data_IF_139752271037
#
_entry.id   IF_139752271037
#
_cell.length_a   1.000
_cell.length_b   1.000
_cell.length_c   1.000
_cell.angle_alpha   90.00
_cell.angle_beta   90.00
_cell.angle_gamma   90.00
#
_symmetry.space_group_name_H-M   'P 1'
#
loop_
_entity.id
_entity.type
_entity.pdbx_description
1 polymer ?
#
# COMPACT_ATOMS: atom_id res chain seq x y z
N UNK A 1 -16.93 31.05 32.43
CA UNK A 1 -16.44 29.02 32.53
C UNK A 1 -15.88 30.10 31.15
N UNK A 2 -14.36 30.44 31.76
CA UNK A 2 -13.37 30.43 29.97
C UNK A 2 -12.97 29.09 29.45
N UNK A 3 -13.64 28.32 28.43
CA UNK A 3 -13.27 27.45 27.64
C UNK A 3 -11.72 27.51 26.81
N UNK A 4 -10.68 26.55 27.51
CA UNK A 4 -9.91 26.40 27.11
C UNK A 4 -9.37 26.01 25.43
N UNK A 5 -9.89 26.70 24.63
CA UNK A 5 -9.29 26.56 23.05
C UNK A 5 -7.88 26.46 22.62
N UNK A 6 -6.87 25.47 23.18
CA UNK A 6 -5.73 25.31 22.63
C UNK A 6 -5.64 25.67 21.50
N UNK A 7 -4.55 26.57 20.92
CA UNK A 7 -3.97 26.57 19.45
C UNK A 7 -4.05 25.36 18.78
N UNK A 8 -5.04 25.44 17.57
CA UNK A 8 -5.26 23.81 16.70
C UNK A 8 -3.90 24.63 16.04
N UNK A 9 -3.22 23.43 15.57
CA UNK A 9 -2.19 23.62 14.73
C UNK A 9 -2.57 24.21 13.58
N UNK A 10 -1.18 25.19 12.77
CA UNK A 10 -1.54 26.01 11.95
C UNK A 10 -1.86 24.96 10.16
N UNK A 11 -1.79 23.04 10.54
CA UNK A 11 -2.39 22.88 9.61
C UNK A 11 -3.58 22.22 9.39
N UNK A 12 -4.39 22.43 10.62
CA UNK A 12 -5.55 21.35 11.26
C UNK A 12 -6.57 22.11 11.50
N UNK A 13 -6.58 23.81 10.75
CA UNK A 13 -7.60 24.92 11.32
C UNK A 13 -9.24 24.77 10.28
N UNK A 14 -8.65 23.62 9.59
CA UNK A 14 -9.47 23.27 8.11
C UNK A 14 -10.76 22.63 8.36
N UNK A 15 -10.91 22.28 9.83
CA UNK A 15 -12.18 21.20 10.35
C UNK A 15 -13.44 21.73 10.39
N UNK A 16 -13.97 22.64 10.05
CA UNK A 16 -15.20 23.94 10.50
C UNK A 16 -15.97 23.58 9.53
N UNK A 17 -16.03 22.74 8.20
CA UNK A 17 -16.27 22.88 7.02
C UNK A 17 -17.73 21.13 7.20
N UNK A 18 -16.77 20.56 7.85
CA UNK A 18 -17.44 19.18 7.26
C UNK A 18 -19.06 18.54 7.98
N UNK A 19 -19.49 19.41 8.98
CA UNK A 19 -20.47 19.11 9.07
C UNK A 19 -21.78 18.79 8.40
N UNK A 20 -21.95 17.22 7.64
CA UNK A 20 -23.06 16.79 6.87
C UNK A 20 -22.78 15.45 6.33
N UNK A 21 -21.72 15.32 6.29
CA UNK A 21 -21.28 14.50 5.31
C UNK A 21 -21.25 12.60 6.22
N UNK A 22 -22.45 11.95 5.78
CA UNK A 22 -22.48 10.73 5.75
C UNK A 22 -21.69 9.68 5.64
N UNK A 23 -21.22 8.23 5.41
CA UNK A 23 -20.09 8.14 5.84
C UNK A 23 -20.10 7.51 4.21
N UNK A 24 -19.33 8.03 3.37
CA UNK A 24 -18.77 8.15 1.90
C UNK A 24 -17.45 6.87 2.44
N UNK A 25 -17.32 5.82 2.56
CA UNK A 25 -15.57 5.47 2.58
C UNK A 25 -16.07 4.05 2.13
N UNK A 26 -15.80 3.64 0.46
CA UNK A 26 -15.79 2.83 -0.79
C UNK A 26 -14.86 3.28 -1.75
N UNK A 27 -14.07 3.62 -0.96
CA UNK A 27 -12.89 3.84 -1.85
C UNK A 27 -12.17 2.28 -1.92
N UNK A 28 -11.68 1.83 -3.09
CA UNK A 28 -10.91 1.12 -2.92
C UNK A 28 -9.26 1.50 -3.86
N UNK A 29 -8.76 0.72 -3.66
CA UNK A 29 -7.42 0.33 -3.64
C UNK A 29 -6.86 0.69 -5.63
N UNK A 30 -8.16 0.23 -5.91
CA UNK A 30 -7.98 0.95 -7.54
C UNK A 30 -8.47 1.86 -8.22
N UNK A 31 -9.05 2.91 -7.16
CA UNK A 31 -9.95 4.65 -7.08
C UNK A 31 -8.40 5.06 -6.96
N UNK A 32 -8.51 5.05 -5.97
CA UNK A 32 -7.38 6.04 -5.58
C UNK A 32 -5.86 5.91 -6.62
N UNK A 33 -5.31 4.69 -6.72
CA UNK A 33 -4.75 4.55 -7.65
C UNK A 33 -4.85 5.01 -9.08
N UNK A 34 -5.90 5.40 -9.54
CA UNK A 34 -6.31 5.38 -10.55
C UNK A 34 -6.09 7.12 -10.40
N UNK A 35 -6.20 7.91 -9.64
CA UNK A 35 -6.53 9.59 -9.43
C UNK A 35 -5.00 9.85 -9.05
N UNK A 36 -3.97 9.29 -8.56
CA UNK A 36 -2.44 9.29 -8.50
C UNK A 36 -1.71 9.03 -9.54
N UNK A 37 -0.85 10.21 -10.37
CA UNK A 37 -0.31 9.47 -11.02
C UNK A 37 1.29 9.16 -10.86
N UNK A 38 1.41 7.68 -11.44
CA UNK A 38 2.36 6.70 -10.86
C UNK A 38 3.55 6.78 -10.80
N UNK A 39 4.50 8.18 -12.53
CA UNK A 39 5.59 8.35 -12.21
C UNK A 39 6.46 9.08 -10.86
N UNK A 40 5.65 10.07 -10.46
CA UNK A 40 6.14 10.84 -9.20
C UNK A 40 6.10 10.00 -7.91
N UNK A 41 5.37 9.12 -8.00
CA UNK A 41 5.12 7.86 -6.97
C UNK A 41 6.26 7.32 -5.83
N UNK A 42 7.06 6.72 -7.33
CA UNK A 42 7.70 5.87 -6.85
C UNK A 42 9.46 6.53 -5.88
N UNK A 43 9.89 7.73 -6.86
CA UNK A 43 10.83 8.38 -6.45
C UNK A 43 10.51 9.37 -5.19
N UNK A 44 9.65 9.66 -4.75
CA UNK A 44 9.18 10.31 -3.61
C UNK A 44 9.41 9.35 -2.43
N UNK A 45 8.78 8.13 -3.24
CA UNK A 45 8.74 6.84 -1.78
C UNK A 45 10.04 6.46 -1.25
N UNK A 46 11.02 6.07 -2.74
CA UNK A 46 12.50 5.96 -1.85
C UNK A 46 13.49 7.24 -1.38
N UNK A 47 13.05 8.19 -1.64
CA UNK A 47 14.10 9.71 -0.78
C UNK A 47 13.52 9.30 0.74
N UNK A 48 11.89 9.37 0.61
CA UNK A 48 11.25 9.50 2.01
C UNK A 48 11.24 8.34 2.97
N UNK A 49 11.34 7.53 2.51
CA UNK A 49 11.98 6.17 3.26
C UNK A 49 12.96 5.87 3.58
N UNK A 50 13.94 6.91 3.25
CA UNK A 50 15.59 7.03 3.79
C UNK A 50 15.64 7.92 5.15
N UNK A 51 14.89 8.71 4.60
CA UNK A 51 14.93 9.76 6.06
C UNK A 51 13.97 9.72 6.91
N UNK A 52 12.89 9.01 6.54
CA UNK A 52 11.99 8.10 7.91
C UNK A 52 13.04 7.44 8.76
N UNK A 53 14.01 6.03 7.93
CA UNK A 53 14.61 5.67 8.67
C UNK A 53 16.31 6.23 9.35
N UNK A 54 16.58 7.09 8.97
CA UNK A 54 17.58 7.80 9.72
C UNK A 54 17.49 9.25 9.25
N UNK A 55 16.81 9.72 10.53
CA UNK A 55 16.29 11.55 10.43
C UNK A 55 17.67 12.23 10.75
N UNK A 56 18.25 13.03 9.39
CA UNK A 56 19.18 13.43 8.96
C UNK A 56 19.11 14.78 10.15
N UNK A 57 19.71 15.76 10.63
CA UNK A 57 19.64 17.10 11.12
C UNK A 57 19.71 17.80 9.81
N UNK A 58 18.54 18.43 9.77
CA UNK A 58 18.00 19.24 8.41
C UNK A 58 18.80 20.50 8.44
N UNK A 59 19.68 20.88 7.07
CA UNK A 59 20.19 21.84 7.17
C UNK A 59 18.85 22.57 6.47
N UNK A 60 18.98 23.86 6.34
CA UNK A 60 18.05 25.23 6.49
C UNK A 60 18.70 25.01 4.66
N UNK A 61 17.34 24.45 3.87
CA UNK A 61 17.71 24.56 2.19
C UNK A 61 16.38 25.32 2.09
N UNK A 62 16.42 26.63 0.94
CA UNK A 62 16.14 27.27 0.21
C UNK A 62 14.70 26.58 -0.03
N UNK A 63 13.67 26.58 0.58
CA UNK A 63 12.41 25.95 0.19
C UNK A 63 11.83 26.54 -0.91
N UNK A 64 12.39 27.03 -1.92
CA UNK A 64 11.87 27.88 -3.38
C UNK A 64 11.39 26.67 -4.47
N UNK A 65 12.29 25.93 -4.33
CA UNK A 65 12.23 24.68 -5.50
C UNK A 65 11.00 23.88 -5.12
N UNK A 66 10.48 24.15 -4.41
CA UNK A 66 9.13 22.87 -3.81
C UNK A 66 7.95 23.70 -4.07
N UNK A 67 8.15 25.14 -3.97
CA UNK A 67 6.77 26.48 -4.46
C UNK A 67 6.78 26.22 -5.80
N UNK A 68 5.22 26.74 -6.35
CA UNK A 68 4.46 26.72 -7.46
C UNK A 68 4.12 27.63 -7.68
N UNK A 69 3.56 28.17 -8.73
CA UNK A 69 2.98 29.71 -9.10
C UNK A 69 1.18 28.96 -9.93
N UNK A 70 0.17 28.67 -9.17
CA UNK A 70 -1.03 28.37 -9.19
C UNK A 70 -1.51 28.97 -11.00
N UNK A 71 -1.96 27.75 -11.91
CA UNK A 71 -1.85 27.50 -13.19
C UNK A 71 -3.53 27.43 -13.72
N UNK A 72 -4.37 27.52 -12.88
CA UNK A 72 -5.94 27.52 -13.02
C UNK A 72 -6.09 26.33 -12.19
N UNK A 73 -6.98 25.79 -12.75
CA UNK A 73 -7.90 24.51 -11.98
C UNK A 73 -7.19 22.86 -12.65
N UNK A 74 -6.82 22.28 -11.58
CA UNK A 74 -5.52 21.47 -12.23
C UNK A 74 -6.85 20.08 -12.43
N UNK A 75 -8.09 20.06 -11.54
CA UNK A 75 -8.84 18.99 -12.66
C UNK A 75 -8.87 18.00 -11.07
N UNK A 76 -8.04 18.41 -10.46
CA UNK A 76 -8.20 16.93 -9.40
C UNK A 76 -9.16 17.13 -8.22
N UNK A 77 -9.70 18.07 -7.74
CA UNK A 77 -10.99 17.62 -7.08
C UNK A 77 -12.32 17.15 -7.98
N UNK A 78 -11.99 17.07 -9.55
CA UNK A 78 -12.96 16.43 -10.16
C UNK A 78 -12.77 15.33 -10.19
N UNK A 79 -11.48 15.18 -10.37
CA UNK A 79 -11.07 13.74 -11.04
C UNK A 79 -11.15 12.56 -9.27
N UNK A 80 -10.66 13.21 -7.78
CA UNK A 80 -11.78 12.64 -6.81
C UNK A 80 -12.69 12.39 -6.58
N UNK A 81 -13.19 13.21 -7.26
CA UNK A 81 -15.02 13.40 -7.05
C UNK A 81 -15.53 11.92 -7.62
N UNK A 82 -15.33 12.24 -9.07
CA UNK A 82 -15.89 11.32 -10.14
C UNK A 82 -15.18 9.69 -9.34
N UNK A 83 -13.90 9.58 -9.11
CA UNK A 83 -13.18 8.33 -8.24
C UNK A 83 -14.32 7.89 -6.65
N UNK A 84 -14.18 8.85 -6.39
CA UNK A 84 -15.04 8.52 -4.96
C UNK A 84 -16.58 8.54 -4.67
N UNK A 85 -17.27 9.21 -6.24
CA UNK A 85 -18.76 9.62 -5.63
C UNK A 85 -19.30 8.14 -6.39
N UNK A 86 -20.82 7.87 -6.19
CA UNK A 86 -21.64 6.70 -6.63
C UNK A 86 -22.37 7.30 -7.57
N UNK A 87 -22.80 8.64 -7.99
CA UNK A 87 -23.49 8.86 -8.49
C UNK A 87 -23.31 10.64 -8.74
N UNK A 88 -23.80 11.75 -9.87
CA UNK A 88 -23.72 12.58 -10.34
C UNK A 88 -23.49 13.82 -9.19
N UNK A 89 -24.68 13.16 -8.30
CA UNK A 89 -25.47 14.31 -7.07
C UNK A 89 -23.81 14.34 -6.44
N UNK A 90 -24.12 13.12 -5.88
CA UNK A 90 -22.47 12.92 -5.13
C UNK A 90 -21.13 13.39 -5.45
N UNK A 91 -20.76 13.25 -6.99
CA UNK A 91 -19.47 13.58 -7.75
C UNK A 91 -19.79 15.52 -7.46
N UNK A 92 -21.00 15.39 -7.35
CA UNK A 92 -20.94 17.25 -7.40
C UNK A 92 -20.35 17.86 -6.25
N UNK A 93 -21.29 16.80 -5.07
CA UNK A 93 -21.19 17.81 -3.49
C UNK A 93 -19.46 16.83 -3.03
N UNK A 94 -19.10 16.33 -3.86
CA UNK A 94 -17.51 15.73 -3.35
C UNK A 94 -16.99 16.82 -3.78
N UNK A 95 -17.03 17.35 -5.65
CA UNK A 95 -16.34 18.03 -6.21
C UNK A 95 -16.39 19.80 -5.83
N UNK A 96 -17.40 19.92 -4.62
CA UNK A 96 -17.70 21.24 -4.03
C UNK A 96 -16.95 21.29 -2.86
N UNK A 97 -16.66 20.12 -2.23
CA UNK A 97 -16.33 19.83 -1.22
C UNK A 97 -14.71 19.62 -0.65
N UNK A 98 -14.29 19.30 -2.52
CA UNK A 98 -12.81 19.35 -2.25
C UNK A 98 -12.31 20.55 -2.74
N UNK A 99 -12.99 21.09 -3.34
CA UNK A 99 -13.04 22.49 -3.91
C UNK A 99 -12.55 23.24 -2.31
N UNK A 100 -13.34 23.36 -1.41
CA UNK A 100 -13.63 24.20 -0.25
C UNK A 100 -12.67 23.67 0.46
N UNK A 101 -11.94 22.34 0.73
CA UNK A 101 -11.16 21.85 1.42
C UNK A 101 -9.85 22.47 0.93
N UNK A 102 -9.33 22.10 -0.25
CA UNK A 102 -7.79 23.13 -0.75
C UNK A 102 -8.13 24.81 -0.37
N UNK A 103 -9.09 25.13 -0.43
CA UNK A 103 -9.53 26.86 -0.34
C UNK A 103 -9.06 26.91 1.22
N UNK A 104 -9.36 26.25 1.94
CA UNK A 104 -9.71 26.08 3.37
C UNK A 104 -8.25 26.03 4.01
N UNK A 105 -7.16 25.00 3.24
CA UNK A 105 -6.21 24.81 3.53
C UNK A 105 -5.25 25.70 3.36
N UNK A 106 -4.97 26.35 2.01
CA UNK A 106 -4.38 27.73 1.68
C UNK A 106 -4.48 28.75 2.45
N UNK A 107 -5.30 28.59 3.04
CA UNK A 107 -5.66 30.33 3.58
C UNK A 107 -5.25 29.75 4.83
N UNK A 108 -4.82 28.81 5.57
CA UNK A 108 -4.39 28.37 6.65
C UNK A 108 -2.63 28.98 6.53
N UNK A 109 -2.40 27.65 5.38
CA UNK A 109 -0.70 27.98 5.43
C UNK A 109 -0.05 28.97 5.03
N UNK A 110 -0.67 29.83 4.23
CA UNK A 110 -0.63 31.34 4.06
C UNK A 110 -0.52 32.22 5.30
N UNK A 111 -0.66 32.18 6.58
CA UNK A 111 -0.36 32.59 7.50
C UNK A 111 1.22 32.35 7.87
N UNK A 112 1.92 31.24 7.56
CA UNK A 112 3.08 30.75 7.55
C UNK A 112 4.08 30.73 6.45
N UNK A 113 3.45 31.41 5.36
CA UNK A 113 4.08 31.65 4.12
C UNK A 113 4.62 30.38 3.41
N UNK A 114 3.57 29.48 3.69
CA UNK A 114 3.35 27.78 2.86
C UNK A 114 2.69 27.74 2.18
N UNK A 115 1.99 28.62 1.44
CA UNK A 115 0.86 28.68 0.45
C UNK A 115 1.32 27.76 -1.16
N UNK A 116 1.30 26.83 -1.69
CA UNK A 116 1.62 26.37 -3.03
C UNK A 116 2.85 25.51 -2.75
N UNK A 117 2.91 24.90 -1.35
CA UNK A 117 3.96 24.49 -1.47
C UNK A 117 4.19 23.01 -1.30
N UNK A 118 4.30 21.91 -1.72
CA UNK A 118 4.10 20.59 -1.75
C UNK A 118 4.67 19.71 -0.71
N UNK A 119 5.89 20.58 -0.28
CA UNK A 119 6.08 19.36 1.20
C UNK A 119 5.33 19.97 2.09
N UNK A 120 4.75 21.28 2.16
CA UNK A 120 3.49 21.68 3.49
C UNK A 120 2.41 20.52 2.57
N UNK A 121 1.64 20.26 1.35
CA UNK A 121 0.73 19.63 1.35
C UNK A 121 0.90 18.11 2.07
N UNK A 122 2.44 17.66 1.67
CA UNK A 122 3.03 16.60 1.29
C UNK A 122 2.92 16.33 3.70
N UNK A 123 3.36 17.22 4.04
CA UNK A 123 3.03 17.04 5.67
C UNK A 123 1.85 17.22 6.07
N UNK A 124 0.63 18.01 6.11
CA UNK A 124 -0.69 17.71 5.91
C UNK A 124 -1.17 16.58 5.90
N UNK A 125 -1.13 15.44 4.20
CA UNK A 125 -1.12 14.57 3.96
C UNK A 125 -0.96 13.46 4.93
N UNK A 126 0.91 13.46 4.83
CA UNK A 126 1.18 12.27 6.24
C UNK A 126 0.53 12.22 7.57
N UNK A 127 0.56 13.70 8.08
CA UNK A 127 0.09 14.01 9.34
C UNK A 127 -1.20 13.49 9.63
N UNK A 128 -2.39 13.69 8.94
CA UNK A 128 -3.76 13.23 8.26
C UNK A 128 -3.39 11.88 8.51
N UNK A 129 -3.32 10.72 7.49
CA UNK A 129 -3.27 9.87 7.30
C UNK A 129 -2.46 8.44 8.63
N UNK A 130 -1.74 9.07 8.83
CA UNK A 130 -1.11 8.54 10.46
C UNK A 130 -1.68 8.67 11.51
N UNK A 131 -2.56 9.92 11.86
CA UNK A 131 -3.25 10.24 13.13
C UNK A 131 -4.52 9.36 12.45
N UNK A 132 -5.78 9.15 11.02
CA UNK A 132 -6.65 8.57 11.61
C UNK A 132 -6.57 7.04 11.27
N UNK A 133 -5.29 6.56 10.83
CA UNK A 133 -4.67 5.13 11.12
C UNK A 133 -4.61 4.43 12.29
N UNK A 134 -3.87 5.36 13.13
CA UNK A 134 -4.15 4.94 14.89
C UNK A 134 -4.44 5.35 15.59
N UNK A 135 -5.60 6.51 15.06
CA UNK A 135 -7.34 6.65 16.04
C UNK A 135 -6.31 7.54 17.34
N UNK A 136 -5.09 8.36 16.57
CA UNK A 136 -4.49 9.52 17.66
C UNK A 136 -5.04 10.38 18.28
N UNK A 137 -4.37 11.29 18.69
CA UNK A 137 -4.59 12.54 19.24
C UNK A 137 -3.43 13.22 18.21
N UNK A 138 -3.86 14.42 17.37
CA UNK A 138 -3.31 15.28 16.72
C UNK A 138 -1.58 15.68 17.07
N UNK A 139 -0.53 15.71 16.06
CA UNK A 139 0.30 15.73 16.21
C UNK A 139 0.84 16.80 16.86
N UNK A 140 2.24 16.87 17.32
CA UNK A 140 2.40 18.46 18.47
C UNK A 140 3.02 19.28 16.94
N UNK A 141 2.76 20.20 17.08
CA UNK A 141 3.18 21.54 15.83
C UNK A 141 4.93 21.05 15.65
N UNK A 142 5.26 21.07 16.95
CA UNK A 142 7.04 21.12 16.95
C UNK A 142 7.40 19.44 15.55
N UNK A 143 6.33 18.43 15.99
CA UNK A 143 6.17 17.35 14.91
C UNK A 143 5.86 17.81 13.86
N UNK A 144 4.89 18.71 13.20
CA UNK A 144 4.86 18.97 12.00
C UNK A 144 5.61 19.51 11.38
N UNK A 145 6.09 20.70 11.94
CA UNK A 145 7.15 21.49 11.63
C UNK A 145 8.63 20.90 11.39
N UNK A 146 9.21 20.00 12.37
CA UNK A 146 10.05 18.93 12.08
C UNK A 146 9.70 17.81 10.94
N UNK A 147 8.56 17.29 10.48
CA UNK A 147 8.01 16.43 9.68
C UNK A 147 8.16 17.50 8.22
N UNK A 148 7.82 18.92 7.93
CA UNK A 148 7.86 19.77 7.07
C UNK A 148 9.60 19.91 6.40
N UNK A 149 10.31 20.70 7.51
CA UNK A 149 11.58 20.28 7.58
C UNK A 149 12.30 19.52 6.95
N UNK A 150 12.35 18.55 7.47
CA UNK A 150 12.61 16.96 6.51
C UNK A 150 12.49 16.88 5.52
N UNK A 151 10.23 16.99 5.03
CA UNK A 151 10.30 16.67 3.54
C UNK A 151 11.07 17.77 2.57
N UNK A 152 11.21 19.24 3.23
CA UNK A 152 11.69 20.52 2.34
C UNK A 152 12.81 20.03 1.91
N UNK A 153 14.12 19.02 2.51
CA UNK A 153 15.41 18.85 2.69
C UNK A 153 15.48 18.16 1.74
N UNK A 154 14.52 16.38 2.25
CA UNK A 154 14.39 15.66 0.93
C UNK A 154 14.12 15.88 -0.01
N UNK A 155 13.08 16.47 -0.39
CA UNK A 155 12.00 16.85 -1.92
C UNK A 155 12.50 17.50 -2.77
N UNK A 156 13.92 18.60 -1.67
CA UNK A 156 14.65 19.74 -2.86
C UNK A 156 15.52 18.65 -3.61
N UNK A 157 16.43 17.92 -2.74
CA UNK A 157 17.27 17.07 -3.20
C UNK A 157 16.97 15.73 -4.56
N UNK A 158 15.83 15.99 -4.62
CA UNK A 158 15.17 15.11 -5.61
C UNK A 158 15.04 15.63 -6.67
N UNK A 159 16.07 15.70 -8.30
CA UNK A 159 15.70 16.50 -9.47
C UNK A 159 14.33 16.33 -10.18
N UNK A 160 13.70 15.21 -10.28
CA UNK A 160 12.15 14.89 -10.25
C UNK A 160 10.95 15.50 -10.14
N UNK A 161 11.17 16.21 -8.84
CA UNK A 161 10.72 17.20 -8.33
C UNK A 161 11.10 18.48 -8.49
N UNK A 162 11.92 18.96 -8.42
CA UNK A 162 12.55 20.26 -8.83
C UNK A 162 12.41 20.55 -9.88
N UNK A 163 12.41 19.94 -11.04
CA UNK A 163 12.32 19.70 -12.53
C UNK A 163 10.76 20.01 -13.16
N UNK A 164 9.68 19.81 -11.77
CA UNK A 164 8.46 19.73 -12.23
C UNK A 164 8.03 21.06 -12.67
N UNK A 165 7.36 21.15 -13.71
CA UNK A 165 6.01 22.58 -13.92
C UNK A 165 5.39 23.07 -13.02
N UNK A 166 5.10 24.04 -12.87
CA UNK A 166 4.15 24.84 -12.02
C UNK A 166 3.10 23.84 -11.80
N UNK A 167 2.44 23.65 -13.30
CA UNK A 167 1.21 22.23 -13.75
C UNK A 167 1.13 20.74 -12.78
N UNK A 168 2.35 20.46 -13.06
CA UNK A 168 2.61 19.11 -12.40
C UNK A 168 3.12 19.57 -10.66
N UNK A 169 3.57 20.63 -10.36
CA UNK A 169 3.40 20.96 -8.61
C UNK A 169 2.15 21.03 -8.01
N UNK A 170 1.30 21.90 -8.78
CA UNK A 170 0.10 22.30 -8.45
C UNK A 170 -0.98 20.89 -8.58
N UNK A 171 -0.67 19.67 -9.87
CA UNK A 171 -1.96 18.66 -9.63
C UNK A 171 -1.32 17.88 -8.45
N UNK A 172 0.28 17.72 -8.17
CA UNK A 172 0.36 16.36 -6.66
C UNK A 172 0.18 17.54 -5.36
N UNK A 173 0.21 18.56 -5.10
CA UNK A 173 0.14 19.53 -4.29
C UNK A 173 -1.72 19.07 -4.44
N UNK A 174 -2.53 19.65 -5.15
CA UNK A 174 -3.87 19.59 -4.91
C UNK A 174 -4.27 18.42 -4.25
N UNK A 175 -3.74 17.06 -4.82
CA UNK A 175 -4.00 16.07 -4.79
C UNK A 175 -3.93 15.20 -3.17
N UNK A 176 -2.47 16.13 -2.81
CA UNK A 176 -2.06 15.74 -1.38
C UNK A 176 -2.84 16.37 -0.14
N UNK A 177 -3.23 17.64 -0.79
CA UNK A 177 -4.55 18.59 0.25
C UNK A 177 -5.42 17.66 0.17
N UNK A 178 -5.91 17.68 -0.95
CA UNK A 178 -7.55 17.42 -0.99
C UNK A 178 -7.72 15.65 -0.17
N UNK A 179 -6.70 14.71 -0.32
CA UNK A 179 -6.63 13.22 0.11
C UNK A 179 -6.12 13.87 1.63
N UNK A 180 -5.68 14.32 2.29
CA UNK A 180 -5.41 14.41 3.43
C UNK A 180 -6.21 14.55 4.21
N UNK A 181 -6.96 15.88 3.74
CA UNK A 181 -7.98 16.93 4.17
C UNK A 181 -9.07 15.88 4.48
N UNK A 182 -9.77 15.51 3.30
CA UNK A 182 -10.74 14.57 3.23
C UNK A 182 -10.55 13.15 4.28
N UNK A 183 -9.46 12.43 4.52
CA UNK A 183 -9.01 11.52 5.63
C UNK A 183 -9.24 11.93 7.05
N UNK A 184 -8.52 13.06 7.01
CA UNK A 184 -9.01 13.74 8.35
C UNK A 184 -9.85 13.63 8.79
N UNK A 185 -10.80 14.74 7.97
CA UNK A 185 -12.14 15.20 7.74
C UNK A 185 -12.92 13.71 8.25
N UNK A 186 -12.79 12.92 7.59
CA UNK A 186 -13.57 11.86 7.97
C UNK A 186 -13.40 11.26 9.00
N UNK A 187 -12.10 11.25 9.06
CA UNK A 187 -11.64 10.37 10.95
C UNK A 187 -12.28 11.41 12.33
N UNK A 188 -12.13 12.39 11.76
CA UNK A 188 -13.13 13.80 13.16
C UNK A 188 -13.96 13.26 13.24
N UNK A 189 -15.27 13.44 12.05
CA UNK A 189 -16.72 13.35 12.02
C UNK A 189 -17.05 12.27 12.65
N UNK A 190 -16.43 11.02 12.22
CA UNK A 190 -16.65 9.41 12.54
C UNK A 190 -16.50 9.26 14.00
N UNK A 191 -15.05 9.87 14.22
CA UNK A 191 -15.10 10.11 16.13
C UNK A 191 -15.81 10.70 16.95
N UNK A 192 -15.96 12.46 16.56
CA UNK A 192 -16.99 13.01 17.07
C UNK A 192 -18.51 12.45 17.34
N UNK A 193 -19.01 11.71 16.11
CA UNK A 193 -20.48 11.27 15.92
C UNK A 193 -20.46 9.81 16.43
N UNK A 194 -19.30 8.55 17.42
CA UNK A 194 -19.52 7.66 17.40
C UNK A 194 -19.77 6.67 16.17
N UNK A 195 -19.64 6.67 15.23
CA UNK A 195 -19.51 5.73 13.77
C UNK A 195 -18.06 4.97 13.57
N UNK A 196 -18.31 3.62 14.05
CA UNK A 196 -17.45 2.71 14.36
C UNK A 196 -17.14 2.15 12.73
N UNK A 197 -18.34 1.98 11.99
CA UNK A 197 -18.15 2.03 10.59
C UNK A 197 -17.22 2.83 9.68
N UNK A 198 -17.43 3.94 9.91
CA UNK A 198 -16.49 5.14 9.41
C UNK A 198 -15.35 5.28 9.64
N UNK A 199 -15.00 5.01 11.33
CA UNK A 199 -14.13 4.97 11.91
C UNK A 199 -13.03 4.03 11.40
N UNK A 200 -13.67 2.84 10.79
CA UNK A 200 -12.40 1.87 10.05
C UNK A 200 -12.47 1.91 9.21
N UNK A 201 -13.46 2.31 8.16
CA UNK A 201 -13.55 2.49 6.69
C UNK A 201 -12.15 3.69 6.78
N UNK A 202 -12.32 5.10 7.40
CA UNK A 202 -11.26 5.86 7.55
C UNK A 202 -9.93 5.63 7.67
N UNK A 203 -9.33 4.83 8.63
CA UNK A 203 -8.38 3.65 8.88
C UNK A 203 -7.99 2.93 7.93
N UNK A 204 -8.69 2.35 7.26
CA UNK A 204 -8.28 1.27 5.76
C UNK A 204 -7.79 2.23 4.65
N UNK A 205 -8.51 3.48 4.66
CA UNK A 205 -8.20 4.29 3.67
C UNK A 205 -7.15 5.04 3.94
N UNK A 206 -6.78 5.46 5.20
CA UNK A 206 -5.52 6.17 5.76
C UNK A 206 -4.51 5.09 5.41
N UNK A 207 -4.44 3.56 5.39
CA UNK A 207 -3.46 2.94 4.99
C UNK A 207 -3.16 2.70 4.02
N UNK A 208 -4.18 2.81 3.13
CA UNK A 208 -4.12 2.57 1.32
C UNK A 208 -3.40 4.01 0.92
N UNK A 209 -3.68 5.24 1.10
CA UNK A 209 -3.45 6.45 0.68
C UNK A 209 -1.81 6.14 1.10
N UNK A 210 -1.01 6.22 2.66
CA UNK A 210 -0.04 5.52 2.97
C UNK A 210 0.44 4.72 1.98
N UNK A 211 0.31 3.84 1.69
CA UNK A 211 0.99 2.64 0.82
C UNK A 211 0.76 3.09 -0.09
N UNK A 212 -0.22 3.62 -0.83
CA UNK A 212 -0.12 4.44 -2.48
C UNK A 212 0.81 5.38 -2.77
N UNK A 213 1.09 6.22 -1.92
CA UNK A 213 1.57 7.47 -1.79
C UNK A 213 3.34 7.39 -1.72
N UNK A 214 3.58 6.97 -0.42
CA UNK A 214 4.62 6.43 0.19
C UNK A 214 5.37 5.14 -0.01
N UNK A 215 4.47 4.06 -0.25
CA UNK A 215 5.10 2.56 -0.46
C UNK A 215 5.34 2.46 1.01
N UNK A 216 4.74 2.65 2.26
CA UNK A 216 4.92 2.55 3.77
C UNK A 216 3.47 1.84 4.64
N UNK A 217 3.71 0.68 5.35
CA UNK A 217 2.83 0.42 5.53
C UNK A 217 2.38 0.91 6.73
N UNK A 218 0.97 1.41 6.98
CA UNK A 218 0.89 3.04 7.92
C UNK A 218 0.85 2.23 9.66
N UNK A 219 0.76 1.20 9.76
CA UNK A 219 1.39 0.15 11.11
C UNK A 219 3.20 0.49 11.26
N UNK A 220 3.46 0.76 10.58
CA UNK A 220 4.67 1.34 11.10
C UNK A 220 5.02 2.81 11.25
N UNK A 221 3.89 3.51 10.92
CA UNK A 221 4.09 5.21 11.27
C UNK A 221 3.28 5.58 12.76
N UNK A 222 4.08 6.29 13.50
CA UNK A 222 3.30 7.14 14.51
C UNK A 222 4.17 8.33 14.53
N UNK A 223 3.24 9.21 14.83
CA UNK A 223 4.08 10.43 15.52
C UNK A 223 4.19 10.26 17.36
N UNK A 224 5.99 10.54 17.31
CA UNK A 224 6.41 10.48 18.71
C UNK A 224 6.58 12.57 19.04
N UNK A 225 6.48 12.62 19.92
CA UNK A 225 6.87 13.92 20.86
C UNK A 225 6.86 15.26 20.01
N UNK A 226 8.13 14.80 19.14
CA UNK A 226 8.70 15.41 18.48
C UNK A 226 9.31 15.01 16.99
N UNK A 227 8.95 14.05 16.17
CA UNK A 227 8.96 13.56 15.09
C UNK A 227 8.46 11.93 14.78
N UNK A 228 8.14 12.12 13.09
CA UNK A 228 7.06 10.95 12.69
C UNK A 228 8.32 9.80 12.89
N UNK A 229 7.96 8.86 13.81
CA UNK A 229 9.08 7.77 13.81
C UNK A 229 8.56 6.74 13.02
N UNK A 230 9.43 5.95 12.35
CA UNK A 230 8.90 4.53 11.94
C UNK A 230 9.11 3.55 13.33
N UNK A 231 8.01 2.86 13.88
CA UNK A 231 8.55 1.87 14.27
C UNK A 231 9.50 0.61 13.74
N UNK A 232 10.59 0.85 14.32
CA UNK A 232 11.45 0.05 13.56
C UNK A 232 11.10 -1.67 14.34
N UNK A 233 10.59 -2.33 13.11
CA UNK A 233 10.33 -3.68 13.28
C UNK A 233 11.09 -4.06 14.12
N UNK A 234 10.77 -5.50 14.70
CA UNK A 234 11.89 -6.72 15.46
C UNK A 234 12.87 -6.75 14.73
N UNK A 235 14.09 -6.77 15.27
CA UNK A 235 15.25 -7.74 14.85
C UNK A 235 15.44 -8.59 13.16
N UNK A 236 16.67 -7.89 12.56
CA UNK A 236 17.05 -9.36 12.01
C UNK A 236 17.03 -10.24 12.18
N UNK A 237 16.10 -11.52 11.81
CA UNK A 237 15.77 -12.75 11.79
C UNK A 237 17.34 -13.37 11.87
N UNK A 238 18.18 -13.57 12.27
CA UNK A 238 19.59 -15.01 12.14
C UNK A 238 18.37 -15.94 12.31
N UNK A 239 18.89 -16.85 10.77
CA UNK A 239 18.35 -18.05 10.81
C UNK A 239 18.05 -18.94 11.35
N UNK A 240 17.37 -19.02 12.84
CA UNK A 240 17.49 -20.23 13.38
C UNK A 240 16.05 -20.93 13.31
N UNK A 241 16.86 -21.89 12.14
CA UNK A 241 15.04 -22.64 11.57
C UNK A 241 14.57 -23.49 12.87
N UNK A 242 13.32 -23.06 13.49
CA UNK A 242 12.26 -24.02 13.60
C UNK A 242 11.17 -23.69 13.06
N UNK A 243 10.22 -25.22 12.80
CA UNK A 243 8.91 -25.89 11.86
C UNK A 243 7.57 -24.32 12.37
N UNK A 244 7.92 -24.03 13.44
CA UNK A 244 7.07 -22.83 13.96
C UNK A 244 7.18 -21.47 13.44
N UNK A 245 8.48 -21.77 13.00
CA UNK A 245 8.19 -19.95 11.93
C UNK A 245 7.52 -19.80 10.30
N UNK A 246 7.54 -21.35 10.14
CA UNK A 246 7.00 -21.05 8.77
C UNK A 246 5.05 -21.75 8.55
N UNK A 247 4.71 -21.46 9.92
CA UNK A 247 3.18 -21.73 10.72
C UNK A 247 2.61 -20.69 9.90
N UNK A 248 1.33 -20.88 9.14
CA UNK A 248 0.93 -19.67 8.72
C UNK A 248 0.15 -19.64 6.95
N UNK A 249 -0.16 -18.84 6.55
CA UNK A 249 -0.70 -18.69 5.20
C UNK A 249 0.24 -17.53 4.63
N UNK A 250 0.92 -18.65 3.48
CA UNK A 250 1.89 -17.65 1.97
C UNK A 250 0.94 -18.00 0.98
N UNK A 251 1.07 -16.48 0.76
CA UNK A 251 0.93 -16.27 -1.11
C UNK A 251 1.68 -15.87 -2.06
N UNK A 252 1.56 -16.32 -3.35
CA UNK A 252 2.24 -15.86 -4.68
C UNK A 252 1.21 -15.51 -5.91
N UNK A 253 1.63 -14.88 -6.53
CA UNK A 253 1.21 -14.40 -7.67
C UNK A 253 2.03 -13.84 -9.12
N UNK A 254 2.29 -14.58 -9.88
CA UNK A 254 2.87 -14.23 -10.87
C UNK A 254 1.70 -13.95 -12.12
N UNK A 255 2.89 -12.84 -12.93
CA UNK A 255 2.74 -12.73 -14.11
C UNK A 255 3.13 -13.32 -14.96
N UNK A 256 3.21 -13.44 -16.57
CA UNK A 256 4.39 -14.27 -17.32
C UNK A 256 4.92 -13.25 -17.83
N UNK A 257 6.58 -13.36 -18.10
CA UNK A 257 7.85 -12.86 -17.89
C UNK A 257 7.41 -11.75 -18.94
N UNK A 258 7.40 -10.23 -19.07
CA UNK A 258 7.71 -9.51 -19.97
C UNK A 258 7.46 -9.43 -21.33
N UNK A 259 6.05 -8.50 -21.57
CA UNK A 259 6.17 -7.38 -22.55
C UNK A 259 6.10 -6.30 -21.92
N UNK A 260 7.06 -5.36 -22.20
CA UNK A 260 7.30 -3.84 -21.94
C UNK A 260 6.37 -3.34 -22.82
N UNK A 261 5.02 -3.64 -22.78
CA UNK A 261 3.38 -2.98 -23.58
C UNK A 261 2.49 -2.93 -22.56
N UNK A 262 1.72 -1.65 -21.93
CA UNK A 262 0.84 -1.71 -21.03
C UNK A 262 -0.63 -2.25 -21.89
N UNK A 263 -0.60 -2.66 -23.01
CA UNK A 263 -1.78 -3.10 -23.64
C UNK A 263 -1.91 -4.46 -24.34
N UNK A 264 -1.52 -5.22 -23.31
CA UNK A 264 -1.50 -6.58 -23.57
C UNK A 264 -1.77 -7.37 -21.98
N UNK A 265 -2.90 -7.47 -21.60
CA UNK A 265 -4.16 -7.98 -21.14
C UNK A 265 -4.53 -9.49 -20.91
N UNK A 266 -3.59 -9.84 -22.08
CA UNK A 266 -4.01 -11.12 -22.79
C UNK A 266 -3.04 -12.31 -22.22
N UNK A 267 -2.16 -12.17 -21.56
CA UNK A 267 -1.20 -13.46 -21.31
C UNK A 267 -1.49 -14.42 -20.01
N UNK A 268 -2.52 -13.89 -19.19
CA UNK A 268 -2.38 -15.10 -18.27
C UNK A 268 -2.23 -15.19 -16.91
N UNK A 269 -1.94 -15.53 -15.85
CA UNK A 269 -1.56 -15.27 -14.70
C UNK A 269 -1.65 -16.98 -14.19
N UNK A 270 -0.34 -16.76 -13.01
CA UNK A 270 -0.52 -17.81 -12.02
C UNK A 270 -0.31 -17.54 -10.80
N UNK A 271 -1.41 -18.41 -10.02
CA UNK A 271 -1.18 -17.55 -8.50
C UNK A 271 -1.07 -19.13 -7.44
N UNK A 272 -0.55 -18.87 -6.15
CA UNK A 272 -0.27 -19.89 -5.68
C UNK A 272 -0.55 -19.89 -4.12
N UNK A 273 -1.05 -20.69 -2.96
CA UNK A 273 -1.12 -20.41 -1.59
C UNK A 273 -0.38 -21.57 -0.76
N UNK A 274 0.16 -21.60 0.00
CA UNK A 274 0.44 -22.55 0.83
C UNK A 274 -0.27 -21.94 2.53
N UNK A 275 -0.51 -23.16 3.03
CA UNK A 275 -0.93 -22.95 4.27
C UNK A 275 -0.24 -24.23 5.26
N UNK A 276 0.75 -23.46 6.48
CA UNK A 276 1.43 -24.32 7.05
C UNK A 276 0.73 -24.36 8.42
N UNK A 277 0.38 -25.49 8.63
CA UNK A 277 -0.46 -25.59 10.44
C UNK A 277 0.74 -26.21 11.58
N UNK A 278 0.46 -25.71 12.60
CA UNK A 278 1.49 -26.26 13.40
C UNK A 278 1.75 -27.75 13.64
N UNK A 279 1.00 -28.54 13.66
CA UNK A 279 1.01 -30.11 13.35
C UNK A 279 1.75 -30.67 12.65
N UNK A 280 2.24 -30.18 11.75
CA UNK A 280 2.63 -31.04 10.40
C UNK A 280 2.46 -31.31 9.37
N UNK A 281 1.12 -30.96 9.39
CA UNK A 281 -0.20 -30.90 7.84
C UNK A 281 0.12 -29.17 6.98
N UNK A 282 0.02 -29.71 5.57
CA UNK A 282 -0.03 -28.34 5.06
C UNK A 282 -1.31 -28.33 4.27
N UNK A 283 -1.53 -27.20 3.73
CA UNK A 283 -2.49 -27.38 2.37
C UNK A 283 -2.20 -25.98 1.27
N UNK A 284 -1.93 -26.87 0.01
CA UNK A 284 -1.83 -25.56 -1.00
C UNK A 284 -2.98 -25.22 -1.84
N UNK A 285 -3.48 -24.59 -2.16
CA UNK A 285 -4.16 -24.09 -3.58
C UNK A 285 -3.57 -23.30 -4.63
N UNK A 286 -3.51 -23.63 -5.63
CA UNK A 286 -2.99 -22.83 -7.01
C UNK A 286 -4.05 -22.59 -7.84
N UNK A 287 -3.66 -21.99 -9.01
CA UNK A 287 -4.66 -20.99 -10.04
C UNK A 287 -3.73 -20.98 -10.90
N UNK A 288 -3.75 -21.21 -12.26
CA UNK A 288 -3.99 -20.77 -13.55
C UNK A 288 -4.55 -20.35 -14.20
N UNK A 289 -4.53 -19.67 -15.08
CA UNK A 289 -4.99 -19.26 -16.46
C UNK A 289 -4.45 -18.69 -17.76
N UNK A 290 -5.05 -19.31 -18.68
CA UNK A 290 -4.09 -19.76 -20.11
C UNK A 290 -4.45 -18.42 -21.08
N UNK A 291 -5.14 -17.15 -20.46
CA UNK A 291 -5.29 -15.97 -21.19
C UNK A 291 -7.27 -15.80 -22.05
N UNK A 292 -6.83 -15.15 -22.49
CA UNK A 292 -8.68 -14.82 -23.24
C UNK A 292 -8.47 -16.00 -24.78
N UNK A 293 -7.33 -16.75 -25.24
CA UNK A 293 -7.49 -17.22 -26.18
C UNK A 293 -7.88 -18.49 -25.45
N UNK A 294 -8.10 -19.09 -24.42
CA UNK A 294 -8.36 -20.62 -24.04
C UNK A 294 -9.54 -20.03 -23.40
N UNK A 295 -9.30 -18.99 -22.49
CA UNK A 295 -10.54 -18.78 -21.45
C UNK A 295 -10.90 -20.04 -20.01
N UNK A 296 -9.79 -20.73 -19.83
CA UNK A 296 -9.86 -21.81 -19.00
C UNK A 296 -8.92 -21.64 -17.89
N UNK A 297 -9.06 -22.30 -16.67
CA UNK A 297 -9.05 -21.96 -15.74
C UNK A 297 -8.19 -23.25 -14.68
N UNK A 298 -6.86 -23.72 -14.33
CA UNK A 298 -6.86 -24.98 -14.08
C UNK A 298 -6.66 -24.45 -12.37
N UNK A 299 -7.49 -25.11 -11.32
CA UNK A 299 -7.11 -25.28 -9.92
C UNK A 299 -6.77 -26.11 -9.55
N UNK A 300 -5.49 -25.98 -8.53
CA UNK A 300 -5.14 -27.24 -8.00
C UNK A 300 -5.10 -27.26 -6.47
N UNK A 301 -5.64 -28.17 -6.35
CA UNK A 301 -5.87 -28.44 -4.77
C UNK A 301 -5.25 -29.26 -3.90
N UNK A 302 -3.94 -28.94 -3.47
CA UNK A 302 -2.75 -29.89 -2.29
C UNK A 302 -3.34 -30.22 -0.80
N UNK A 303 -3.18 -31.37 -0.12
CA UNK A 303 -3.16 -31.79 1.26
C UNK A 303 -1.69 -32.58 1.50
N UNK A 304 -1.10 -32.84 2.71
CA UNK A 304 -0.24 -33.88 3.03
C UNK A 304 0.67 -33.27 4.33
N UNK A 305 1.68 -33.71 4.46
CA UNK A 305 2.29 -33.52 5.73
C UNK A 305 3.70 -32.43 5.28
N UNK A 306 4.39 -31.77 5.84
CA UNK A 306 5.49 -31.15 5.97
C UNK A 306 6.59 -31.57 6.79
N UNK A 307 7.70 -31.46 7.01
CA UNK A 307 8.51 -31.68 7.99
C UNK A 307 9.69 -30.44 7.60
N UNK A 308 10.35 -29.70 8.72
CA UNK A 308 11.38 -29.19 8.77
C UNK A 308 13.08 -29.46 9.68
N UNK A 309 14.07 -29.69 8.90
CA UNK A 309 15.38 -29.84 9.50
C UNK A 309 16.33 -28.84 9.04
N UNK A 310 16.35 -27.82 10.20
CA UNK A 310 16.82 -26.51 9.98
C UNK A 310 16.47 -25.48 8.86
N UNK A 311 17.61 -25.64 7.31
CA UNK A 311 17.08 -24.64 6.41
C UNK A 311 16.04 -25.18 5.45
N UNK A 312 16.20 -26.46 5.66
CA UNK A 312 14.99 -27.50 4.56
C UNK A 312 13.76 -27.98 4.92
N UNK A 313 12.86 -27.32 4.29
CA UNK A 313 11.46 -27.96 4.13
C UNK A 313 11.51 -29.34 3.15
N UNK A 314 10.76 -30.25 3.70
CA UNK A 314 9.83 -31.33 3.11
C UNK A 314 8.68 -31.21 2.82
N UNK A 315 8.61 -31.16 1.63
CA UNK A 315 6.39 -31.05 1.29
C UNK A 315 5.85 -32.77 1.22
N UNK A 316 5.40 -33.70 1.41
CA UNK A 316 4.78 -35.00 1.08
C UNK A 316 3.35 -35.08 1.01
N UNK A 317 2.67 -34.69 -0.09
CA UNK A 317 1.43 -34.67 -0.48
C UNK A 317 1.02 -36.03 -0.02
N UNK A 318 -0.35 -35.95 0.10
CA UNK A 318 -1.34 -37.17 0.46
C UNK A 318 -2.36 -37.83 -0.54
N UNK A 319 -2.60 -35.97 -0.89
CA UNK A 319 -3.93 -35.85 -1.97
C UNK A 319 -3.16 -34.67 -3.09
N UNK A 320 -3.53 -34.87 -3.94
CA UNK A 320 -3.49 -33.51 -5.04
C UNK A 320 -4.60 -33.59 -6.06
N UNK A 321 -5.13 -32.78 -6.71
CA UNK A 321 -6.11 -32.49 -7.62
C UNK A 321 -5.86 -31.36 -8.68
N UNK A 322 -6.35 -31.28 -9.53
CA UNK A 322 -6.51 -30.12 -10.60
C UNK A 322 -7.55 -30.52 -11.23
N UNK A 323 -8.58 -29.13 -11.14
CA UNK A 323 -10.10 -29.09 -11.50
C UNK A 323 -9.80 -27.74 -13.14
N UNK A 324 -9.46 -28.60 -14.19
CA UNK A 324 -10.23 -27.18 -15.21
C UNK A 324 -11.69 -26.74 -15.13
N UNK A 325 -11.43 -25.64 -15.38
CA UNK A 325 -12.99 -24.63 -15.35
C UNK A 325 -12.85 -23.48 -16.28
N UNK A 326 -14.35 -23.56 -17.26
CA UNK A 326 -14.55 -22.51 -18.17
C UNK A 326 -14.34 -21.08 -17.13
N UNK A 327 -14.55 -19.89 -17.81
CA UNK A 327 -14.71 -18.43 -17.21
C UNK A 327 -15.77 -18.32 -16.55
N UNK A 328 -17.12 -19.14 -16.96
CA UNK A 328 -18.33 -19.32 -16.27
C UNK A 328 -18.38 -20.33 -14.96
N UNK A 329 -17.33 -20.81 -14.83
CA UNK A 329 -17.07 -21.58 -13.76
C UNK A 329 -17.49 -23.12 -13.57
N UNK A 330 -18.22 -23.52 -14.96
CA UNK A 330 -18.29 -24.84 -15.82
C UNK A 330 -16.81 -25.98 -15.44
N UNK A 331 -16.68 -27.09 -14.59
CA UNK A 331 -16.14 -28.01 -14.53
C UNK A 331 -15.56 -28.60 -15.95
N UNK A 332 -14.71 -28.92 -16.76
CA UNK A 332 -14.48 -29.48 -17.46
C UNK A 332 -14.25 -31.11 -17.50
N UNK A 333 -13.30 -30.55 -16.73
CA UNK A 333 -12.39 -31.86 -16.55
C UNK A 333 -11.99 -31.67 -14.57
N UNK A 334 -11.51 -33.43 -13.97
CA UNK A 334 -11.18 -33.62 -12.81
C UNK A 334 -10.19 -34.56 -13.10
N UNK A 335 -8.83 -34.10 -12.43
CA UNK A 335 -7.73 -35.39 -13.04
C UNK A 335 -7.07 -35.19 -11.12
N UNK A 336 -6.42 -36.53 -10.92
CA UNK A 336 -5.47 -36.68 -9.70
C UNK A 336 -4.12 -36.21 -10.33
N UNK A 337 -3.23 -35.39 -9.33
CA UNK A 337 -2.21 -34.87 -9.98
C UNK A 337 -0.75 -36.09 -9.36
N UNK A 338 0.26 -36.42 -10.16
CA UNK A 338 1.53 -37.14 -9.23
C UNK A 338 1.44 -36.72 -8.07
N UNK A 339 1.73 -37.62 -6.56
CA UNK A 339 1.88 -37.21 -5.58
C UNK A 339 3.57 -37.03 -5.58
N UNK A 340 4.11 -35.93 -6.26
CA UNK A 340 5.55 -35.77 -5.70
C UNK A 340 6.20 -34.85 -4.69
N UNK A 341 7.11 -35.81 -3.54
CA UNK A 341 7.79 -35.42 -2.72
C UNK A 341 8.84 -34.14 -3.39
N UNK A 342 8.82 -32.89 -2.33
CA UNK A 342 9.34 -32.31 -2.79
C UNK A 342 10.10 -31.26 -1.80
N UNK A 343 11.80 -31.10 -1.64
CA UNK A 343 12.56 -30.57 -0.30
C UNK A 343 12.81 -29.52 -1.05
N UNK A 344 12.64 -28.64 -0.68
CA UNK A 344 13.03 -26.70 -0.30
C UNK A 344 14.65 -26.11 0.38
N UNK A 345 15.26 -25.71 0.06
CA UNK A 345 16.20 -24.53 0.70
C UNK A 345 15.30 -23.59 1.18
N UNK A 346 14.45 -23.20 2.21
CA UNK A 346 13.68 -21.64 2.86
C UNK A 346 14.31 -20.81 3.79
N UNK A 347 14.09 -19.99 3.36
CA UNK A 347 14.96 -18.48 4.04
C UNK A 347 13.52 -17.42 3.99
N UNK A 348 13.67 -16.79 4.91
CA UNK A 348 12.74 -15.62 4.81
C UNK A 348 13.70 -14.13 4.45
N UNK A 349 13.42 -13.89 3.60
CA UNK A 349 14.47 -12.55 2.96
C UNK A 349 13.45 -11.31 2.91
N UNK A 350 13.94 -9.95 3.34
CA UNK A 350 13.06 -8.82 3.66
C UNK A 350 13.54 -8.23 2.20
N UNK A 351 12.81 -7.79 1.07
CA UNK A 351 12.98 -7.41 0.05
C UNK A 351 12.71 -5.75 -0.18
N UNK A 352 13.81 -4.81 0.24
CA UNK A 352 14.04 -3.70 0.04
C UNK A 352 12.76 -3.14 -0.63
N UNK A 353 12.69 -3.46 -2.04
CA UNK A 353 12.09 -2.63 -3.13
C UNK A 353 10.68 -3.21 -3.09
N UNK A 354 10.25 -4.06 -2.38
CA UNK A 354 8.59 -4.63 -2.01
C UNK A 354 8.82 -3.99 -0.30
N UNK A 355 9.47 -3.21 0.51
CA UNK A 355 9.38 -3.70 1.53
C UNK A 355 8.29 -4.70 2.33
N UNK A 356 8.50 -5.97 2.01
CA UNK A 356 7.89 -7.30 2.12
C UNK A 356 8.85 -8.15 2.57
N UNK A 357 8.93 -9.04 3.56
CA UNK A 357 9.44 -10.45 4.09
C UNK A 357 8.95 -11.18 2.88
N UNK A 358 9.56 -11.86 2.08
CA UNK A 358 8.95 -13.33 1.21
C UNK A 358 9.40 -14.40 2.19
N UNK A 359 8.50 -15.08 2.32
CA UNK A 359 8.98 -16.59 2.30
C UNK A 359 9.46 -17.27 0.98
N UNK A 360 11.14 -17.14 0.61
CA UNK A 360 11.84 -17.58 -0.41
C UNK A 360 11.83 -19.56 -0.56
N UNK A 361 11.54 -20.17 -1.59
CA UNK A 361 11.73 -21.60 -1.75
C UNK A 361 12.02 -21.70 -2.65
N UNK A 362 13.54 -22.66 -2.37
CA UNK A 362 14.10 -23.20 -3.79
C UNK A 362 14.54 -24.34 -3.41
N UNK A 363 14.07 -25.11 -4.68
CA UNK A 363 13.70 -26.70 -4.60
C UNK A 363 15.75 -27.34 -4.65
N UNK A 364 15.80 -28.30 -3.85
CA UNK A 364 17.20 -28.95 -3.62
C UNK A 364 17.39 -29.51 -5.17
N UNK A 365 16.62 -29.54 -6.01
CA UNK A 365 16.53 -30.14 -7.13
C UNK A 365 17.38 -29.01 -8.32
N UNK A 366 16.86 -27.95 -8.04
CA UNK A 366 17.53 -26.72 -8.74
C UNK A 366 16.02 -26.64 -9.54
N UNK A 367 15.40 -27.25 -10.01
CA UNK A 367 14.08 -27.36 -11.54
C UNK A 367 12.97 -27.13 -10.96
N UNK A 368 12.19 -26.68 -11.26
CA UNK A 368 10.86 -26.24 -11.18
C UNK A 368 10.09 -27.21 -10.62
N UNK A 369 8.76 -27.31 -10.00
CA UNK A 369 7.99 -28.31 -10.12
C UNK A 369 6.68 -27.99 -10.31
N UNK A 370 6.03 -28.91 -10.86
CA UNK A 370 4.31 -28.87 -11.45
C UNK A 370 3.60 -28.31 -10.12
N UNK A 371 3.84 -28.11 -9.08
CA UNK A 371 2.98 -27.69 -7.59
C UNK A 371 3.11 -26.04 -8.10
N UNK A 372 4.43 -25.37 -7.53
CA UNK A 372 4.82 -24.19 -7.67
C UNK A 372 4.86 -23.54 -8.62
N UNK A 373 4.54 -24.74 -10.02
CA UNK A 373 5.12 -23.85 -11.58
C UNK A 373 6.12 -23.35 -11.43
N UNK A 374 6.08 -21.79 -12.37
CA UNK A 374 7.44 -21.41 -12.75
C UNK A 374 8.14 -20.57 -11.71
N UNK A 375 8.97 -20.54 -11.93
CA UNK A 375 10.29 -19.65 -10.90
C UNK A 375 10.18 -17.97 -10.72
N UNK A 376 10.50 -17.56 -10.06
CA UNK A 376 10.09 -16.15 -9.91
C UNK A 376 11.33 -14.97 -10.59
N UNK A 377 10.78 -13.98 -11.43
CA UNK A 377 12.19 -13.30 -12.18
C UNK A 377 13.00 -12.26 -11.53
N UNK A 378 13.57 -13.25 -9.98
CA UNK A 378 13.95 -12.36 -9.02
C UNK A 378 15.61 -12.55 -9.12
N UNK A 379 16.46 -11.50 -9.58
CA UNK A 379 17.85 -12.05 -9.65
C UNK A 379 18.61 -11.91 -8.76
N UNK A 380 17.92 -11.77 -7.01
CA UNK A 380 18.52 -12.38 -5.91
C UNK A 380 18.53 -13.48 -5.71
N UNK A 381 17.47 -14.21 -5.80
CA UNK A 381 17.19 -16.04 -6.05
C UNK A 381 16.80 -16.13 -6.87
N UNK A 382 17.68 -16.65 -7.93
CA UNK A 382 17.19 -17.63 -8.68
C UNK A 382 16.75 -19.24 -8.47
N UNK A 383 16.26 -19.21 -9.36
CA UNK A 383 15.41 -20.92 -9.31
C UNK A 383 14.51 -20.79 -7.86
N UNK A 384 13.78 -19.30 -7.35
CA UNK A 384 13.40 -19.34 -6.57
C UNK A 384 11.81 -19.19 -6.35
N UNK A 385 10.76 -19.93 -5.25
CA UNK A 385 9.49 -19.16 -5.50
C UNK A 385 9.21 -18.49 -4.25
N UNK A 386 8.92 -17.05 -4.27
CA UNK A 386 8.61 -16.02 -3.79
C UNK A 386 6.80 -15.65 -3.05
N UNK A 387 7.04 -16.27 -1.88
CA UNK A 387 5.37 -16.23 -1.36
C UNK A 387 5.87 -14.67 -0.38
N UNK A 388 4.65 -14.26 0.02
CA UNK A 388 4.42 -13.28 0.98
C UNK A 388 3.16 -13.92 1.89
N UNK A 389 2.87 -12.83 3.13
CA UNK A 389 2.52 -13.29 4.52
C UNK A 389 0.81 -12.45 3.77
N UNK A 390 -0.11 -13.63 4.14
CA UNK A 390 -1.46 -13.23 4.19
C UNK A 390 -2.67 -12.29 3.59
N UNK A 391 -2.63 -11.13 3.47
CA UNK A 391 -2.87 -10.13 3.16
C UNK A 391 -3.82 -9.79 1.52
N UNK A 392 -3.21 -10.55 0.44
CA UNK A 392 -3.55 -10.39 -0.68
C UNK A 392 -4.68 -11.30 -0.36
N UNK A 393 -5.57 -11.24 -0.54
CA UNK A 393 -7.08 -12.10 -0.09
C UNK A 393 -7.05 -12.75 -1.43
N UNK A 394 -6.48 -13.23 -2.20
CA UNK A 394 -6.60 -14.07 -3.55
C UNK A 394 -7.69 -14.70 -3.61
N UNK A 395 -8.99 -14.38 -4.05
CA UNK A 395 -9.93 -14.63 -4.50
C UNK A 395 -9.86 -16.04 -5.79
N UNK A 396 -9.94 -17.20 -5.33
CA UNK A 396 -9.84 -18.55 -6.22
C UNK A 396 -11.25 -18.51 -6.99
N UNK A 397 -10.89 -18.92 -7.78
CA UNK A 397 -12.13 -19.26 -8.59
C UNK A 397 -13.03 -20.75 -8.57
N UNK A 398 -14.24 -20.56 -7.60
CA UNK A 398 -14.77 -21.81 -6.87
C UNK A 398 -15.60 -22.38 -8.53
#
# INVERSE_FOLDING_TARGET
MKSHLKSVPAYLGVLTLLTGFAPIAHASEVHINKTFNNQSSLLITGALKENLKKPTTAKPVAGAALKFKPVGDSGVAKSLADALGSNDQERLALKTAFVQLKQAYEGEVAKSGKSHDIAAAMTLFIAANVTAYNQAGEPTDKAGDNLYAALQQTMSGIPEITKMSNAEKQTLHDWLVIMGSFVLGGYVNAKESGDAAALKNFKELASESLKVTLGVDASKLKFGTTQLVMDSTPEKPTPNGGANQIVGVWSKATLPPSVSNPLILNLGYSKGRYTFAANGTYSYKGEDWGGFSKNIFWSTEENGSYSVQGNLITISPKVSNTTVRTSKGEVKERKNNPLTKATYKWTFHYFDTSNETKFVLQPTTGAETLRDGRFSDNKVFSNAYLYSTGWIVLKFRY
#
